data_IF_822324537710
#
_entry.id   IF_822324537710
#
_cell.length_a   1.000
_cell.length_b   1.000
_cell.length_c   1.000
_cell.angle_alpha   90.00
_cell.angle_beta   90.00
_cell.angle_gamma   90.00
#
_symmetry.space_group_name_H-M   'P 1'
#
loop_
_entity.id
_entity.type
_entity.pdbx_description
1 polymer ?
#
# COMPACT_ATOMS: atom_id res chain seq x y z
N UNK A 1 -30.91 19.00 18.79
CA UNK A 1 -31.89 18.04 18.31
C UNK A 1 -31.24 16.70 17.27
N UNK A 2 -30.68 16.93 16.66
CA UNK A 2 -30.16 16.03 15.49
C UNK A 2 -29.37 15.17 16.14
N UNK A 3 -28.19 15.68 17.46
CA UNK A 3 -27.44 14.67 17.88
C UNK A 3 -27.96 13.47 19.15
N UNK A 4 -29.32 13.32 18.70
CA UNK A 4 -30.19 12.46 19.83
C UNK A 4 -30.74 11.40 19.33
N UNK A 5 -30.60 11.29 17.89
CA UNK A 5 -31.07 10.57 16.90
C UNK A 5 -30.60 9.54 16.29
N UNK A 6 -28.72 9.55 16.47
CA UNK A 6 -27.44 8.29 16.06
C UNK A 6 -27.87 7.68 17.59
N UNK A 7 -28.03 7.54 18.68
CA UNK A 7 -27.57 6.91 19.35
C UNK A 7 -28.20 6.06 20.33
N UNK A 8 -29.68 6.07 19.68
CA UNK A 8 -30.38 4.97 19.45
C UNK A 8 -30.87 3.20 19.56
N UNK A 9 -29.92 3.00 18.58
CA UNK A 9 -29.57 1.67 17.94
C UNK A 9 -28.23 1.35 17.78
N UNK A 10 -26.79 1.80 19.19
CA UNK A 10 -25.62 1.26 19.61
C UNK A 10 -26.13 0.36 20.27
N UNK A 11 -24.73 -0.50 20.29
CA UNK A 11 -24.84 -1.55 21.49
C UNK A 11 -24.17 -0.90 22.64
N UNK A 12 -24.34 -1.07 24.13
CA UNK A 12 -24.11 -0.15 25.37
C UNK A 12 -22.63 -0.02 25.24
N UNK A 13 -21.59 -1.00 24.98
CA UNK A 13 -20.14 -0.91 24.58
C UNK A 13 -19.46 0.51 23.85
N UNK A 14 -20.56 0.10 22.69
CA UNK A 14 -20.44 1.18 21.30
C UNK A 14 -21.22 2.81 22.16
N UNK A 15 -21.80 2.49 22.97
CA UNK A 15 -22.17 4.29 22.98
C UNK A 15 -21.27 4.28 24.46
N UNK A 16 -20.94 3.43 25.41
CA UNK A 16 -19.64 3.87 26.53
C UNK A 16 -18.39 4.61 25.27
N UNK A 17 -18.40 3.43 24.47
CA UNK A 17 -17.06 4.09 23.21
C UNK A 17 -16.98 5.54 23.08
N UNK A 18 -18.40 5.94 22.70
CA UNK A 18 -18.75 6.98 21.77
C UNK A 18 -18.67 8.08 23.34
N UNK A 19 -19.48 8.20 24.09
CA UNK A 19 -19.42 8.50 25.26
C UNK A 19 -17.77 9.29 25.90
N UNK A 20 -17.18 8.19 26.15
CA UNK A 20 -15.42 8.24 26.19
C UNK A 20 -14.96 9.28 25.35
N UNK A 21 -15.28 9.09 24.23
CA UNK A 21 -14.55 9.95 22.92
C UNK A 21 -14.97 11.28 23.23
N UNK A 22 -16.03 11.37 23.29
CA UNK A 22 -16.84 12.90 23.20
C UNK A 22 -16.08 13.41 24.49
N UNK A 23 -16.35 12.53 25.83
CA UNK A 23 -15.69 13.29 27.00
C UNK A 23 -13.94 13.54 26.59
N UNK A 24 -13.58 12.96 25.91
CA UNK A 24 -11.99 13.30 25.47
C UNK A 24 -11.67 14.57 24.73
N UNK A 25 -12.70 14.32 23.84
CA UNK A 25 -12.82 15.85 22.99
C UNK A 25 -13.22 17.01 23.46
N UNK A 26 -14.16 16.84 24.14
CA UNK A 26 -14.61 18.21 25.35
C UNK A 26 -13.17 18.12 26.18
N UNK A 27 -12.36 17.59 26.62
CA UNK A 27 -11.00 17.96 27.34
C UNK A 27 -9.98 18.19 27.14
N UNK A 28 -9.36 18.07 25.85
CA UNK A 28 -8.59 18.59 24.21
C UNK A 28 -8.79 19.54 24.12
N UNK A 29 -10.48 19.95 24.05
CA UNK A 29 -10.74 21.24 23.97
C UNK A 29 -10.45 22.36 24.94
N UNK A 30 -10.43 22.05 25.55
CA UNK A 30 -10.71 22.81 27.07
C UNK A 30 -9.53 23.23 27.42
N UNK A 31 -9.02 22.01 27.19
CA UNK A 31 -7.11 22.35 27.60
C UNK A 31 -6.60 22.86 26.06
N UNK A 32 -6.81 23.37 25.19
CA UNK A 32 -6.90 24.17 24.29
C UNK A 32 -6.96 25.46 24.55
N UNK A 33 -7.80 25.66 25.33
CA UNK A 33 -7.75 26.91 25.52
C UNK A 33 -6.57 27.80 26.24
N UNK A 34 -5.90 26.49 27.13
CA UNK A 34 -4.62 27.20 28.53
C UNK A 34 -3.43 26.73 27.44
N UNK A 35 -3.59 26.10 26.09
CA UNK A 35 -2.17 26.00 25.34
C UNK A 35 -2.60 25.71 23.93
N UNK A 36 -2.76 27.01 23.38
CA UNK A 36 -3.45 26.91 21.75
C UNK A 36 -2.35 25.58 21.23
N UNK A 37 -1.08 25.41 21.26
CA UNK A 37 0.00 24.37 20.73
C UNK A 37 -0.31 22.78 20.77
N UNK A 38 -1.82 23.00 22.68
CA UNK A 38 -1.76 21.58 22.54
C UNK A 38 -2.55 21.14 21.30
N UNK A 39 -2.63 20.22 20.60
CA UNK A 39 -2.72 19.35 19.81
C UNK A 39 -4.04 18.41 20.64
N UNK A 40 -4.99 17.91 20.37
CA UNK A 40 -5.87 16.35 20.84
C UNK A 40 -4.79 15.60 20.66
N UNK A 41 -4.02 14.45 20.96
CA UNK A 41 -3.27 13.96 20.78
C UNK A 41 -3.64 12.86 19.61
N UNK A 42 -3.13 13.09 18.52
CA UNK A 42 -3.44 12.51 17.59
C UNK A 42 -4.09 11.27 17.85
N UNK A 43 -5.05 10.75 17.61
CA UNK A 43 -5.76 9.30 18.33
C UNK A 43 -4.60 8.50 17.87
N UNK A 44 -3.58 8.12 18.57
CA UNK A 44 -2.54 6.73 18.76
C UNK A 44 -2.89 5.62 17.91
N UNK A 45 -3.76 5.27 16.93
CA UNK A 45 -4.02 4.52 16.24
C UNK A 45 -2.98 3.67 15.67
N UNK A 46 -3.15 2.61 15.95
CA UNK A 46 -2.71 1.41 15.09
C UNK A 46 -2.15 2.30 13.40
N UNK A 47 -1.00 1.56 13.12
CA UNK A 47 -0.83 2.22 12.18
C UNK A 47 -0.84 0.59 10.91
N UNK A 48 -1.58 1.20 10.04
CA UNK A 48 -1.61 -0.02 9.28
C UNK A 48 -0.60 -0.11 8.06
N UNK A 49 0.38 0.88 8.12
CA UNK A 49 1.31 1.17 6.81
C UNK A 49 2.48 -0.06 6.68
N UNK A 50 3.21 -0.32 8.14
CA UNK A 50 3.97 -1.38 8.15
C UNK A 50 2.93 -2.80 7.56
N UNK A 51 2.06 -2.76 8.10
CA UNK A 51 1.38 -4.08 7.54
C UNK A 51 0.89 -4.31 6.19
N UNK A 52 0.45 -3.47 5.61
CA UNK A 52 0.68 -3.37 4.26
C UNK A 52 1.60 -3.06 3.51
N UNK A 53 3.07 -2.69 4.18
CA UNK A 53 4.29 -2.50 3.20
C UNK A 53 4.39 -4.42 3.68
N UNK A 54 4.40 -5.09 4.31
CA UNK A 54 4.94 -6.11 4.56
C UNK A 54 4.72 -7.19 3.53
N UNK A 55 3.53 -7.37 3.65
CA UNK A 55 1.79 -7.74 2.98
C UNK A 55 2.51 -7.88 1.49
N UNK A 56 2.99 -6.43 1.08
CA UNK A 56 3.45 -6.60 -0.25
C UNK A 56 4.23 -6.92 -0.17
N UNK A 57 5.77 -6.82 0.45
CA UNK A 57 7.24 -6.83 0.05
C UNK A 57 7.12 -8.41 -0.13
N UNK A 58 6.61 -9.08 0.63
CA UNK A 58 6.87 -10.72 0.84
C UNK A 58 6.42 -11.22 -0.35
N UNK A 59 5.39 -10.67 -0.61
CA UNK A 59 4.68 -11.70 -1.62
C UNK A 59 5.26 -11.15 -3.12
N UNK A 60 6.31 -9.79 -3.27
CA UNK A 60 6.51 -9.14 -4.46
C UNK A 60 8.24 -10.44 -4.52
N UNK A 61 8.85 -10.12 -3.56
CA UNK A 61 9.91 -10.75 -3.28
C UNK A 61 10.08 -12.07 -3.55
N UNK A 62 8.78 -12.84 -3.10
CA UNK A 62 8.78 -14.27 -3.77
C UNK A 62 8.24 -14.29 -4.75
N UNK A 63 7.61 -13.72 -5.68
CA UNK A 63 7.39 -13.80 -7.52
C UNK A 63 8.14 -12.80 -8.01
N UNK A 64 9.33 -12.13 -7.33
CA UNK A 64 10.31 -11.69 -8.50
C UNK A 64 11.74 -12.51 -8.49
N UNK A 65 11.79 -13.26 -7.18
CA UNK A 65 13.07 -14.48 -7.48
C UNK A 65 12.56 -15.47 -8.35
N UNK A 66 10.98 -15.68 -8.37
CA UNK A 66 10.71 -16.55 -9.78
C UNK A 66 10.73 -15.66 -10.85
N UNK A 67 10.42 -14.67 -11.07
CA UNK A 67 10.37 -13.80 -12.34
C UNK A 67 12.86 -13.95 -12.46
N UNK A 68 13.12 -13.52 -11.61
CA UNK A 68 14.79 -14.18 -12.19
C UNK A 68 15.04 -15.43 -12.11
N UNK A 69 14.50 -16.27 -12.02
CA UNK A 69 14.76 -17.37 -12.44
C UNK A 69 15.62 -18.07 -11.39
N UNK A 70 15.99 -17.26 -9.88
CA UNK A 70 16.47 -18.05 -9.16
C UNK A 70 15.97 -19.02 -8.11
N UNK A 71 16.89 -20.21 -8.66
CA UNK A 71 16.88 -21.52 -7.89
C UNK A 71 15.54 -21.97 -8.06
N UNK A 72 14.45 -21.65 -9.20
CA UNK A 72 13.27 -21.87 -9.45
C UNK A 72 13.18 -21.73 -10.89
N UNK A 73 13.33 -22.31 -11.78
CA UNK A 73 12.83 -22.13 -13.36
C UNK A 73 11.77 -21.40 -13.74
N UNK A 74 11.83 -20.39 -14.43
CA UNK A 74 11.42 -19.15 -15.29
C UNK A 74 9.64 -19.65 -15.29
N UNK A 75 9.70 -20.56 -16.06
CA UNK A 75 8.72 -21.76 -16.37
C UNK A 75 8.07 -22.72 -15.41
N UNK A 76 8.26 -22.39 -14.13
CA UNK A 76 8.29 -23.36 -13.22
C UNK A 76 6.61 -22.71 -12.40
N UNK A 77 5.66 -23.96 -11.42
CA UNK A 77 4.62 -23.81 -11.29
C UNK A 77 4.81 -22.21 -9.96
N UNK A 78 3.60 -21.66 -10.57
CA UNK A 78 3.67 -20.03 -9.21
C UNK A 78 2.64 -20.46 -7.90
N UNK A 79 2.35 -21.77 -7.69
CA UNK A 79 1.82 -22.29 -6.69
C UNK A 79 1.84 -21.23 -5.21
N UNK A 80 3.48 -21.11 -5.18
CA UNK A 80 4.00 -20.58 -4.17
C UNK A 80 3.49 -19.38 -3.97
N UNK A 81 3.70 -18.57 -5.01
CA UNK A 81 3.34 -16.95 -4.94
C UNK A 81 1.66 -16.95 -4.77
N UNK A 82 1.13 -18.00 -5.62
CA UNK A 82 -0.74 -17.77 -5.61
C UNK A 82 -1.05 -17.97 -4.20
N UNK A 83 -0.26 -18.55 -3.41
CA UNK A 83 -0.94 -18.59 -2.14
C UNK A 83 -0.10 -17.39 -1.08
N UNK A 84 0.86 -16.44 -1.45
CA UNK A 84 0.98 -15.16 -0.69
C UNK A 84 0.11 -13.88 -1.36
N UNK A 85 -0.50 -14.28 -2.73
CA UNK A 85 -1.01 -13.52 -3.42
C UNK A 85 -2.56 -13.29 -3.31
N UNK A 86 -2.92 -14.35 -2.72
CA UNK A 86 -4.29 -14.64 -2.20
C UNK A 86 -4.57 -14.21 -0.49
N UNK A 87 -3.47 -14.50 0.02
CA UNK A 87 -3.65 -14.25 1.65
C UNK A 87 -2.82 -13.33 2.04
N UNK A 88 -1.78 -13.09 1.76
CA UNK A 88 -0.74 -12.02 2.31
C UNK A 88 -0.81 -10.42 1.51
N UNK A 89 -0.10 -10.69 0.04
CA UNK A 89 -0.30 -9.80 -0.88
C UNK A 89 -1.90 -9.36 -1.11
N UNK A 90 -2.66 -9.95 -1.20
CA UNK A 90 -4.11 -9.52 -1.24
C UNK A 90 -4.88 -9.11 -0.03
N UNK A 91 -5.43 -10.30 0.49
CA UNK A 91 -6.33 -9.99 1.59
C UNK A 91 -6.05 -8.91 2.94
N UNK A 92 -4.96 -9.79 3.30
CA UNK A 92 -3.99 -9.02 4.35
C UNK A 92 -3.77 -7.45 3.78
N UNK A 93 -3.53 -7.70 2.72
CA UNK A 93 -2.53 -5.88 2.08
C UNK A 93 -4.22 -5.23 2.02
N UNK A 94 -5.41 -5.34 1.19
CA UNK A 94 -6.18 -5.26 0.92
C UNK A 94 -7.04 -4.72 2.91
N UNK A 95 -6.81 -5.38 4.03
CA UNK A 95 -6.97 -4.98 5.16
C UNK A 95 -6.47 -3.70 5.86
N UNK A 96 -5.29 -4.10 5.42
CA UNK A 96 -4.43 -2.59 5.59
C UNK A 96 -4.57 -1.11 4.89
N UNK A 97 -5.05 -1.27 3.62
CA UNK A 97 -6.02 -0.57 2.77
C UNK A 97 -7.20 0.07 3.78
N UNK A 98 -8.14 -0.24 4.12
CA UNK A 98 -9.09 -0.24 4.47
C UNK A 98 -8.59 0.41 5.99
N UNK A 99 -8.05 -0.14 7.14
CA UNK A 99 -7.56 0.17 8.12
C UNK A 99 -6.49 2.30 7.70
N UNK A 100 -5.90 1.98 6.74
CA UNK A 100 -5.46 3.15 6.20
C UNK A 100 -6.66 4.64 6.02
N UNK A 101 -7.90 4.24 5.68
CA UNK A 101 -8.85 5.29 5.17
C UNK A 101 -9.36 5.54 6.62
N UNK A 102 -9.26 4.74 7.76
CA UNK A 102 -9.84 5.00 9.29
C UNK A 102 -8.28 5.89 9.67
N UNK A 103 -7.51 5.69 9.15
CA UNK A 103 -5.88 6.40 9.58
C UNK A 103 -6.51 8.35 8.78
N UNK A 104 -6.88 8.63 8.28
CA UNK A 104 -6.85 9.45 6.93
C UNK A 104 -5.50 9.26 6.24
N UNK A 105 -4.75 8.25 5.93
CA UNK A 105 -3.81 8.43 5.49
C UNK A 105 -4.35 7.62 3.61
N UNK A 106 -4.86 9.01 2.92
CA UNK A 106 -5.61 8.74 1.62
C UNK A 106 -4.77 7.91 0.63
N UNK A 107 -3.10 8.25 1.08
CA UNK A 107 -2.22 7.93 -0.21
C UNK A 107 -2.29 6.29 0.27
N UNK A 108 -2.01 6.03 1.55
CA UNK A 108 -1.86 4.56 1.73
C UNK A 108 -2.54 3.36 1.79
N UNK A 109 -3.79 4.40 1.99
CA UNK A 109 -5.24 3.23 1.30
C UNK A 109 -5.67 3.10 0.11
N UNK A 110 -5.23 3.86 -0.61
CA UNK A 110 -5.47 3.82 -1.97
C UNK A 110 -4.09 2.78 -2.81
N UNK A 111 -3.06 2.82 -2.18
CA UNK A 111 -1.68 2.26 -2.66
C UNK A 111 -2.24 0.53 -2.17
N UNK A 112 -2.65 0.22 -0.96
CA UNK A 112 -3.00 -1.01 -0.60
C UNK A 112 -3.98 -1.76 -0.93
N UNK A 113 -4.97 -0.67 -0.83
CA UNK A 113 -6.24 -1.46 -1.47
C UNK A 113 -6.31 -1.86 -2.78
N UNK A 114 -5.16 -0.91 -3.46
CA UNK A 114 -4.84 -1.25 -5.05
C UNK A 114 -4.13 -2.57 -5.52
N UNK A 115 -3.07 -2.51 -4.48
CA UNK A 115 -2.11 -3.54 -4.50
C UNK A 115 -2.62 -5.03 -3.91
N UNK A 116 -3.58 -4.49 -2.89
CA UNK A 116 -4.34 -5.69 -2.59
C UNK A 116 -5.29 -6.29 -3.65
N UNK A 117 -5.63 -5.54 -4.38
CA UNK A 117 -6.76 -5.59 -5.50
C UNK A 117 -5.66 -6.75 -6.62
N UNK A 118 -4.78 -6.33 -6.96
CA UNK A 118 -3.58 -6.72 -8.02
C UNK A 118 -3.45 -8.16 -7.97
N UNK A 119 -3.19 -8.55 -6.24
CA UNK A 119 -2.13 -9.50 -5.77
C UNK A 119 -3.81 -10.50 -5.71
N UNK A 120 -5.07 -10.15 -5.45
CA UNK A 120 -6.26 -11.02 -5.52
C UNK A 120 -6.49 -11.28 -6.78
N UNK A 121 -6.55 -10.60 -8.02
CA UNK A 121 -6.85 -10.72 -9.27
C UNK A 121 -6.17 -11.33 -9.77
N UNK A 122 -4.40 -11.04 -9.66
CA UNK A 122 -3.42 -11.79 -10.50
C UNK A 122 -3.65 -13.27 -9.61
N UNK A 123 -4.10 -13.85 -8.90
CA UNK A 123 -4.55 -15.00 -8.16
C UNK A 123 -5.03 -15.54 -8.38
N UNK A 124 -6.50 -14.72 -8.83
CA UNK A 124 -7.98 -15.57 -9.38
C UNK A 124 -7.30 -15.78 -10.81
N UNK A 125 -7.15 -15.39 -11.64
CA UNK A 125 -6.20 -15.34 -12.75
C UNK A 125 -5.64 -16.93 -13.28
N UNK A 126 -4.75 -17.47 -12.61
CA UNK A 126 -3.89 -18.50 -12.26
C UNK A 126 -4.61 -19.27 -11.27
N UNK A 127 -6.06 -19.84 -11.19
CA UNK A 127 -6.59 -20.69 -10.06
C UNK A 127 -7.64 -21.31 -10.96
N UNK A 128 -6.97 -21.98 -10.92
CA UNK A 128 -7.44 -23.79 -12.10
C UNK A 128 -9.54 -23.71 -12.29
N UNK A 129 -9.92 -23.25 -10.84
CA UNK A 129 -11.24 -24.06 -10.34
C UNK A 129 -12.17 -22.76 -10.90
N UNK A 130 -11.36 -20.91 -11.44
CA UNK A 130 -12.19 -20.08 -11.94
C UNK A 130 -12.34 -20.15 -13.45
N UNK A 131 -11.81 -21.02 -14.29
CA UNK A 131 -11.65 -21.15 -15.36
C UNK A 131 -11.62 -19.86 -16.12
N UNK A 132 -11.17 -18.90 -15.32
CA UNK A 132 -10.78 -17.39 -16.66
C UNK A 132 -9.82 -17.51 -17.70
N UNK A 133 -8.84 -18.72 -17.81
CA UNK A 133 -8.22 -18.74 -18.43
C UNK A 133 -8.84 -19.79 -19.94
N UNK A 134 -9.62 -20.42 -20.01
CA UNK A 134 -9.80 -21.54 -20.42
C UNK A 134 -10.37 -21.03 -22.28
N UNK A 135 -10.63 -19.67 -22.01
CA UNK A 135 -10.96 -18.94 -23.48
C UNK A 135 -9.97 -18.59 -24.21
N UNK A 136 -8.40 -18.56 -23.74
CA UNK A 136 -7.58 -18.43 -24.39
C UNK A 136 -6.64 -20.06 -25.06
N UNK A 137 -7.11 -19.73 -26.40
CA UNK A 137 -6.54 -21.31 -27.06
C UNK A 137 -5.08 -21.18 -28.16
N UNK A 138 -4.65 -19.65 -27.93
CA UNK A 138 -3.60 -19.29 -28.54
C UNK A 138 -2.54 -18.77 -27.15
N UNK A 139 -1.64 -19.14 -26.63
CA UNK A 139 -0.53 -18.76 -25.96
C UNK A 139 -0.01 -16.94 -26.40
N UNK A 140 0.19 -16.94 -27.64
CA UNK A 140 0.40 -15.43 -27.97
C UNK A 140 -0.80 -14.18 -27.74
N UNK A 141 -2.07 -14.59 -27.68
CA UNK A 141 -3.32 -13.99 -27.42
C UNK A 141 -3.14 -14.22 -25.86
N UNK A 142 -3.41 -14.91 -25.33
CA UNK A 142 -2.96 -15.03 -23.92
C UNK A 142 -1.68 -13.79 -23.24
N UNK A 143 -0.08 -14.29 -23.29
CA UNK A 143 0.52 -13.15 -23.41
C UNK A 143 0.28 -11.71 -23.49
N UNK A 144 -0.18 -11.49 -24.78
CA UNK A 144 -0.98 -10.27 -24.98
C UNK A 144 -1.63 -9.35 -24.36
N UNK A 145 -2.62 -10.47 -23.36
CA UNK A 145 -4.03 -10.47 -22.15
C UNK A 145 -3.05 -9.24 -21.32
N UNK A 146 -2.05 -10.67 -20.19
CA UNK A 146 -1.09 -10.29 -19.50
C UNK A 146 -0.78 -9.16 -20.19
N UNK A 147 0.04 -8.98 -20.49
CA UNK A 147 1.13 -7.79 -21.19
C UNK A 147 -0.10 -6.09 -20.84
N UNK A 148 -1.33 -6.12 -21.60
CA UNK A 148 -2.72 -5.68 -21.24
C UNK A 148 -2.23 -5.12 -19.51
N UNK A 149 -3.08 -6.72 -18.74
CA UNK A 149 -3.03 -6.14 -17.71
C UNK A 149 -1.77 -5.96 -17.17
N UNK A 150 -0.58 -6.18 -17.23
CA UNK A 150 0.91 -5.06 -16.53
C UNK A 150 0.75 -4.23 -16.98
N UNK A 151 0.63 -3.94 -18.31
CA UNK A 151 0.88 -2.18 -19.14
C UNK A 151 -0.30 -1.25 -17.84
N UNK A 152 -1.09 -1.59 -17.18
CA UNK A 152 -2.80 -0.94 -16.96
C UNK A 152 -2.02 -0.77 -15.42
N UNK A 153 -1.50 -2.01 -14.74
CA UNK A 153 -0.72 -1.80 -13.31
C UNK A 153 0.41 -0.76 -13.79
N UNK A 154 0.92 -0.68 -14.50
CA UNK A 154 2.61 0.08 -14.96
C UNK A 154 1.82 1.80 -14.95
N UNK A 155 0.62 1.92 -15.91
CA UNK A 155 0.33 3.15 -15.35
C UNK A 155 -0.22 3.98 -14.20
N UNK A 156 -0.81 2.80 -13.52
CA UNK A 156 -1.40 2.91 -12.35
C UNK A 156 -0.16 3.34 -11.36
N UNK A 157 0.49 2.57 -11.42
CA UNK A 157 2.20 2.73 -10.39
C UNK A 157 2.56 3.64 -10.85
N UNK A 158 3.06 4.41 -12.52
CA UNK A 158 3.46 6.05 -12.60
C UNK A 158 2.77 6.82 -11.67
N UNK A 159 1.27 6.87 -11.81
CA UNK A 159 0.44 7.86 -11.23
C UNK A 159 1.29 8.04 -10.09
N UNK A 160 1.02 6.76 -8.91
CA UNK A 160 1.38 6.43 -7.84
C UNK A 160 2.78 7.26 -7.50
N UNK A 161 4.01 7.10 -8.63
CA UNK A 161 4.88 7.06 -8.29
C UNK A 161 5.38 9.06 -8.26
N UNK A 162 4.48 9.66 -9.44
CA UNK A 162 4.35 10.88 -8.97
C UNK A 162 3.69 11.70 -7.98
N UNK A 163 2.86 10.69 -7.65
CA UNK A 163 2.03 11.47 -6.68
C UNK A 163 3.00 11.14 -5.35
N UNK A 164 3.74 10.32 -4.86
CA UNK A 164 4.98 10.30 -3.92
C UNK A 164 6.18 11.05 -3.91
N UNK A 165 6.11 11.61 -5.25
CA UNK A 165 7.36 12.94 -5.32
C UNK A 165 8.07 13.44 -4.49
N UNK A 166 7.09 13.79 -3.40
CA UNK A 166 6.88 14.50 -2.47
C UNK A 166 6.77 14.20 -0.88
N UNK A 167 7.14 13.02 -0.69
CA UNK A 167 6.79 12.25 0.74
C UNK A 167 8.35 12.15 1.31
N UNK A 168 8.98 10.96 0.55
CA UNK A 168 10.77 10.42 1.47
C UNK A 168 10.84 9.68 0.12
N UNK A 169 12.49 9.74 0.32
CA UNK A 169 13.52 8.63 -1.30
C UNK A 169 13.06 7.55 -1.21
N UNK A 170 12.61 6.74 0.07
CA UNK A 170 12.29 4.83 0.07
C UNK A 170 11.32 5.22 -0.54
N UNK A 171 10.10 6.15 -0.36
CA UNK A 171 8.62 5.64 -0.96
C UNK A 171 9.08 5.72 -2.48
N UNK A 172 9.74 6.83 -2.82
CA UNK A 172 9.71 7.45 -4.32
C UNK A 172 10.47 6.10 -5.22
N UNK A 173 11.28 5.52 -4.32
CA UNK A 173 12.63 4.54 -4.74
C UNK A 173 11.42 3.30 -5.24
N UNK A 174 10.77 2.75 -3.92
CA UNK A 174 9.99 1.84 -3.86
C UNK A 174 8.49 1.83 -5.05
N UNK A 175 8.34 2.82 -5.28
CA UNK A 175 7.51 2.82 -6.30
C UNK A 175 7.61 3.19 -7.77
N UNK A 176 8.99 3.77 -7.70
CA UNK A 176 9.92 3.71 -9.17
C UNK A 176 10.34 2.62 -9.44
N UNK A 177 10.55 2.05 -8.73
CA UNK A 177 11.38 0.32 -8.67
C UNK A 177 10.00 -0.45 -9.41
N UNK A 178 8.82 -0.38 -8.75
CA UNK A 178 7.45 -1.40 -8.77
C UNK A 178 6.93 -0.71 -10.58
N UNK A 179 7.38 0.79 -10.73
CA UNK A 179 6.92 0.85 -12.10
C UNK A 179 8.01 0.23 -13.08
N UNK A 180 8.78 0.23 -12.76
CA UNK A 180 10.25 -0.19 -14.19
C UNK A 180 9.81 -1.65 -14.21
N UNK A 181 9.56 -2.58 -12.39
CA UNK A 181 8.81 -4.00 -12.49
C UNK A 181 8.00 -4.44 -13.60
N UNK A 182 6.64 -2.98 -13.61
CA UNK A 182 5.55 -3.71 -14.26
C UNK A 182 5.65 -3.75 -15.65
N UNK A 183 6.40 -2.11 -15.75
CA UNK A 183 7.08 -1.71 -17.73
C UNK A 183 7.28 -2.94 -18.43
N UNK A 184 8.80 -3.40 -17.46
CA UNK A 184 9.93 -4.49 -17.93
C UNK A 184 8.77 -5.71 -18.23
N UNK A 185 7.94 -6.24 -17.24
CA UNK A 185 7.01 -7.30 -17.58
C UNK A 185 6.35 -7.37 -18.02
N UNK A 186 5.40 -6.31 -18.49
CA UNK A 186 4.05 -5.92 -19.94
C UNK A 186 5.00 -5.83 -21.41
N UNK A 187 6.10 -5.59 -20.84
CA UNK A 187 7.27 -6.01 -22.23
C UNK A 187 7.27 -6.64 -22.66
N UNK A 188 7.89 -7.61 -21.32
CA UNK A 188 7.89 -9.13 -21.93
C UNK A 188 7.05 -9.81 -21.95
N UNK A 189 6.04 -9.70 -21.91
CA UNK A 189 4.35 -10.85 -22.30
C UNK A 189 4.19 -9.75 -23.93
N UNK A 190 3.68 -8.77 -24.13
CA UNK A 190 4.02 -8.51 -25.49
C UNK A 190 4.76 -8.64 -26.75
N UNK A 191 6.13 -9.51 -25.96
CA UNK A 191 7.33 -10.35 -26.63
C UNK A 191 7.19 -11.46 -26.49
N UNK A 192 6.14 -11.87 -26.17
CA UNK A 192 6.15 -13.65 -26.03
C UNK A 192 6.78 -14.20 -24.92
N UNK A 193 6.31 -13.74 -23.58
CA UNK A 193 7.80 -13.48 -22.66
C UNK A 193 8.97 -13.84 -22.37
N UNK A 194 9.85 -12.81 -23.30
CA UNK A 194 10.84 -12.55 -23.80
C UNK A 194 11.89 -12.61 -21.99
N UNK A 195 12.47 -13.77 -22.09
CA UNK A 195 13.23 -14.28 -20.97
C UNK A 195 13.73 -13.02 -19.94
N UNK A 196 15.24 -12.52 -20.44
CA UNK A 196 15.73 -11.19 -20.44
C UNK A 196 14.82 -9.88 -19.93
N UNK A 197 13.70 -9.81 -20.57
CA UNK A 197 13.04 -8.44 -19.50
C UNK A 197 12.22 -8.85 -18.62
N UNK A 198 11.85 -10.40 -18.24
CA UNK A 198 10.82 -10.97 -17.15
C UNK A 198 12.08 -10.69 -16.56
N UNK A 199 13.51 -11.11 -16.43
CA UNK A 199 14.40 -11.24 -15.24
C UNK A 199 14.78 -10.05 -14.63
N UNK A 200 14.81 -9.00 -15.62
CA UNK A 200 15.21 -7.65 -15.38
C UNK A 200 13.82 -6.83 -14.47
N UNK A 201 12.72 -7.49 -14.97
CA UNK A 201 11.45 -6.86 -14.05
C UNK A 201 11.76 -7.66 -12.84
N UNK A 202 12.06 -8.81 -12.66
CA UNK A 202 12.05 -9.60 -11.30
C UNK A 202 13.36 -8.40 -10.65
N UNK A 203 14.23 -8.23 -11.37
CA UNK A 203 15.78 -7.64 -10.45
C UNK A 203 14.60 -5.95 -9.40
N UNK A 204 14.12 -5.40 -10.75
CA UNK A 204 13.45 -4.41 -10.07
C UNK A 204 12.39 -4.86 -8.70
N UNK A 205 11.67 -5.91 -9.10
CA UNK A 205 10.71 -6.18 -8.51
C UNK A 205 11.45 -6.59 -6.82
N UNK A 206 12.51 -6.93 -7.03
CA UNK A 206 12.96 -7.32 -5.67
C UNK A 206 13.65 -6.01 -4.84
N UNK A 207 13.93 -5.34 -5.87
CA UNK A 207 14.43 -3.68 -5.03
C UNK A 207 13.28 -2.60 -4.72
N UNK A 208 12.03 -3.07 -5.22
CA UNK A 208 10.90 -2.41 -4.74
C UNK A 208 10.41 -3.22 -3.57
N UNK A 209 10.53 -4.30 -3.16
CA UNK A 209 10.25 -5.41 -2.16
C UNK A 209 10.99 -4.64 -1.13
N UNK A 210 12.37 -4.74 -1.17
CA UNK A 210 13.05 -4.44 -0.24
C UNK A 210 13.66 -2.74 0.14
N UNK A 211 12.64 -1.85 -0.59
CA UNK A 211 12.47 -0.69 -0.23
C UNK A 211 11.20 -0.52 0.76
N UNK A 212 10.08 -1.06 -0.06
CA UNK A 212 8.86 -1.97 1.38
C UNK A 212 8.99 -1.94 2.74
N UNK A 213 10.30 -3.12 2.83
CA UNK A 213 10.74 -3.95 3.83
C UNK A 213 10.89 -2.37 4.55
N UNK A 214 12.03 -2.10 3.97
CA UNK A 214 12.76 -1.08 4.68
C UNK A 214 11.85 0.07 5.22
N UNK A 215 10.90 0.45 4.39
CA UNK A 215 10.28 1.53 4.66
C UNK A 215 8.68 1.15 5.99
N UNK A 216 8.44 -0.60 5.86
CA UNK A 216 8.00 -1.16 7.29
C UNK A 216 8.75 -1.20 8.35
N UNK A 217 9.77 -1.61 8.24
CA UNK A 217 10.93 -0.97 9.60
C UNK A 217 10.75 -0.12 10.41
N UNK A 218 11.28 1.05 9.46
CA UNK A 218 11.24 2.29 9.96
C UNK A 218 9.74 2.75 10.27
N UNK A 219 8.90 2.21 9.75
CA UNK A 219 7.66 3.16 10.48
C UNK A 219 7.33 2.59 12.05
N UNK A 220 7.76 0.93 11.91
CA UNK A 220 7.73 0.39 13.28
C UNK A 220 8.60 0.43 14.24
N UNK A 221 9.70 0.85 13.83
CA UNK A 221 10.78 1.15 14.77
C UNK A 221 11.08 2.74 15.03
N UNK A 222 10.24 3.73 13.92
CA UNK A 222 10.56 4.83 14.98
C UNK A 222 9.25 5.38 15.85
N UNK A 223 8.43 4.70 15.52
CA UNK A 223 7.53 4.74 16.55
C UNK A 223 7.22 4.46 17.97
N UNK A 224 8.39 3.01 17.87
CA UNK A 224 8.61 2.26 19.61
C UNK A 224 10.12 3.30 19.52
N UNK A 225 10.13 3.84 20.97
CA UNK A 225 11.25 4.97 21.71
C UNK A 225 12.79 3.77 21.42
N UNK A 226 12.39 3.35 20.01
CA UNK A 226 14.12 2.56 19.38
C UNK A 226 15.37 3.09 19.80
N UNK A 227 16.41 2.94 20.34
CA UNK A 227 18.09 3.70 20.32
C UNK A 227 18.14 4.48 19.02
N UNK A 228 17.72 4.09 17.88
CA UNK A 228 17.94 4.70 16.59
C UNK A 228 16.30 5.20 15.37
N UNK A 229 16.63 6.48 15.17
CA UNK A 229 15.65 6.58 14.22
C UNK A 229 15.88 6.48 12.71
N UNK A 230 15.20 5.24 12.45
CA UNK A 230 15.48 4.90 10.93
C UNK A 230 15.28 5.82 9.84
N UNK A 231 16.11 6.64 9.27
CA UNK A 231 15.85 7.33 7.88
C UNK A 231 15.41 6.83 7.06
N UNK A 232 14.15 7.58 6.73
CA UNK A 232 13.69 7.61 5.59
C UNK A 232 13.76 9.09 4.35
N UNK A 233 14.48 9.46 4.82
CA UNK A 233 14.89 10.96 3.49
C UNK A 233 13.66 11.69 3.12
N UNK A 234 13.59 12.57 4.39
CA UNK A 234 11.76 13.23 4.19
C UNK A 234 12.88 14.39 3.34
N UNK A 235 11.84 14.62 2.61
CA UNK A 235 11.48 16.03 1.22
C UNK A 235 11.53 17.41 1.95
N UNK A 236 12.32 18.47 2.25
CA UNK A 236 11.68 19.58 2.95
C UNK A 236 10.69 20.13 2.34
N UNK A 237 9.21 20.17 2.64
CA UNK A 237 8.39 21.30 2.77
C UNK A 237 8.27 22.62 3.35
N UNK A 238 8.44 23.72 2.35
CA UNK A 238 8.58 24.87 2.35
C UNK A 238 7.01 24.97 3.03
N UNK A 239 6.71 25.34 3.86
CA UNK A 239 5.17 25.40 4.77
C UNK A 239 4.93 26.74 4.11
N UNK A 240 4.16 26.70 3.40
CA UNK A 240 3.25 27.82 3.34
C UNK A 240 2.90 28.48 4.34
N UNK A 241 3.21 29.83 5.01
CA UNK A 241 2.95 30.11 6.49
C UNK A 241 1.61 30.76 5.97
N UNK A 242 0.37 30.72 5.72
CA UNK A 242 -0.59 31.14 4.45
C UNK A 242 -1.63 30.89 5.91
N UNK A 243 -1.77 29.76 7.28
CA UNK A 243 -2.67 29.39 7.98
C UNK A 243 -2.78 30.48 9.40
N UNK A 244 -1.59 31.22 9.35
CA UNK A 244 -1.72 32.94 10.39
C UNK A 244 -2.20 33.86 9.72
N UNK A 245 -2.93 34.31 8.64
CA UNK A 245 -3.71 35.29 8.72
C UNK A 245 -4.87 35.50 8.43
N UNK A 246 -5.71 34.08 8.33
CA UNK A 246 -7.07 33.91 8.83
C UNK A 246 -7.80 33.58 10.04
N UNK A 247 -6.95 33.58 11.53
CA UNK A 247 -7.33 33.37 12.47
C UNK A 247 -7.05 34.94 13.18
N UNK A 248 -6.52 35.82 12.59
CA UNK A 248 -6.73 37.37 12.91
C UNK A 248 -7.86 38.34 12.72
N UNK A 249 -8.81 37.47 11.63
CA UNK A 249 -9.55 38.46 11.30
C UNK A 249 -11.07 38.01 11.28
N UNK A 250 -11.42 37.09 12.48
CA UNK A 250 -12.46 36.59 13.28
C UNK A 250 -12.73 36.83 14.52
#
# INVERSE_FOLDING_TARGET
MTKMVETANMDEHHQQLYESFLKYLETTKSLQKFNPNLSAPAYQGLNATPLGLCAFALTTFVASMYLCGVSVPVDASIGVVMGLALFYGGATQLLAGFLSFREGNTFGALAFCSYGGFWLSFGAIHIAAFDFLVGYKDVSVLNNALGIFFLSWAIFTGLMTLSCLRTNLITIGLFFSLFLCFVLLSSSKFLQSHQNLQRASGAFGLLAATFAWYSAFAHLLNKSDWFFKWPLFEIPHKQHEESSYIITKL
#
